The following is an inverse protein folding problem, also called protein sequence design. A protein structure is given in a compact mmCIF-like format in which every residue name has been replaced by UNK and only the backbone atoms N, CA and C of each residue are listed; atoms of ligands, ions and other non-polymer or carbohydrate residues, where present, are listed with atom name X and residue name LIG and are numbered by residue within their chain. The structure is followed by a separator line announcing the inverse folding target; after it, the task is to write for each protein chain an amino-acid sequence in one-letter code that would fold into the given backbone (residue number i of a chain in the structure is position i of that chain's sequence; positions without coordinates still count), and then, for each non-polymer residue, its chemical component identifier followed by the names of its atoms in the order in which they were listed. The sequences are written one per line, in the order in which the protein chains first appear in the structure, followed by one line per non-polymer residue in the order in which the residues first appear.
data_IF_848941454778
#
_entry.id   IF_848941454778
#
_cell.length_a   1.000
_cell.length_b   1.000
_cell.length_c   1.000
_cell.angle_alpha   90.00
_cell.angle_beta   90.00
_cell.angle_gamma   90.00
#
_symmetry.space_group_name_H-M   'P 1'
#
loop_
_entity.id
_entity.type
_entity.pdbx_description
1 polymer ?
#
# COMPACT_ATOMS: atom_id res chain seq x y z
N UNK A 1 11.01 37.66 -8.84
CA UNK A 1 11.57 38.21 -9.94
C UNK A 1 11.83 39.22 -10.46
N UNK A 2 11.46 40.39 -10.32
CA UNK A 2 12.02 41.73 -10.69
C UNK A 2 13.42 41.93 -10.27
N UNK A 3 13.80 41.71 -8.93
CA UNK A 3 15.06 41.71 -8.90
C UNK A 3 16.19 40.60 -9.53
N UNK A 4 15.66 39.33 -9.59
CA UNK A 4 16.41 38.84 -10.81
C UNK A 4 16.23 39.27 -12.16
N UNK A 5 15.47 39.88 -12.62
CA UNK A 5 15.46 40.61 -14.02
C UNK A 5 16.13 41.98 -13.93
N UNK A 6 16.42 42.43 -12.69
CA UNK A 6 17.09 43.84 -12.87
C UNK A 6 18.83 43.54 -12.61
N UNK A 7 19.02 42.62 -11.66
CA UNK A 7 20.52 41.84 -12.07
C UNK A 7 20.90 41.40 -13.23
N UNK A 8 20.24 40.87 -13.65
CA UNK A 8 20.55 39.80 -15.45
C UNK A 8 20.21 40.66 -16.19
N UNK A 9 19.97 42.64 -16.26
CA UNK A 9 19.46 43.14 -17.09
C UNK A 9 18.44 43.12 -18.37
N UNK A 10 17.87 42.35 -17.87
CA UNK A 10 16.65 41.33 -19.03
C UNK A 10 14.88 41.97 -18.35
N UNK A 11 14.34 41.35 -18.98
CA UNK A 11 12.96 41.94 -19.18
C UNK A 11 12.20 40.12 -17.62
N UNK A 12 10.97 41.13 -16.84
CA UNK A 12 10.41 39.85 -15.91
C UNK A 12 10.19 38.67 -16.52
N UNK A 13 9.69 39.02 -18.00
CA UNK A 13 9.31 37.79 -18.67
C UNK A 13 10.11 37.17 -19.28
N UNK A 14 11.45 37.74 -19.34
CA UNK A 14 12.60 36.61 -20.42
C UNK A 14 13.07 35.75 -18.82
N UNK A 15 13.20 36.65 -17.73
CA UNK A 15 13.40 35.36 -16.39
C UNK A 15 12.38 34.50 -16.44
N UNK A 16 10.89 34.94 -16.57
CA UNK A 16 9.45 33.39 -16.46
C UNK A 16 10.01 32.74 -17.63
N UNK A 17 10.30 32.91 -18.67
CA UNK A 17 10.90 32.34 -19.86
C UNK A 17 12.04 31.33 -19.50
N UNK A 18 12.92 31.49 -19.05
CA UNK A 18 14.00 30.93 -18.59
C UNK A 18 13.67 29.76 -17.49
N UNK A 19 13.40 30.39 -16.50
CA UNK A 19 12.65 29.56 -15.01
C UNK A 19 11.69 28.44 -15.57
N UNK A 20 10.74 28.96 -16.57
CA UNK A 20 9.42 27.66 -17.30
C UNK A 20 9.73 27.23 -18.07
N UNK A 21 11.33 26.88 -18.96
CA UNK A 21 11.83 26.82 -20.34
C UNK A 21 10.12 26.69 -21.43
N UNK A 22 9.39 28.14 -21.34
CA UNK A 22 8.50 28.18 -21.61
C UNK A 22 8.51 27.90 -23.29
N UNK A 23 9.98 29.06 -24.06
CA UNK A 23 10.69 29.80 -24.68
C UNK A 23 11.99 29.55 -24.86
N UNK A 24 12.21 29.23 -26.44
CA UNK A 24 13.88 29.10 -26.41
C UNK A 24 14.37 31.16 -26.28
N UNK A 25 15.11 30.89 -25.31
CA UNK A 25 16.30 32.23 -24.98
C UNK A 25 18.13 31.80 -25.19
N UNK A 26 17.88 32.85 -26.04
CA UNK A 26 19.68 33.14 -25.88
C UNK A 26 20.64 32.21 -24.68
N UNK A 27 21.36 31.17 -25.32
CA UNK A 27 22.42 31.12 -23.79
C UNK A 27 23.28 31.83 -23.32
N UNK A 28 23.27 33.03 -23.56
CA UNK A 28 24.28 33.51 -22.33
C UNK A 28 23.20 34.93 -21.75
N UNK A 29 22.11 35.04 -22.11
CA UNK A 29 20.94 35.31 -21.41
C UNK A 29 20.20 34.24 -20.44
N UNK A 30 20.63 33.31 -20.88
CA UNK A 30 19.91 32.11 -19.88
C UNK A 30 20.92 32.12 -18.42
N UNK A 31 22.21 32.06 -19.13
CA UNK A 31 23.46 32.04 -18.20
C UNK A 31 23.63 32.99 -16.92
N UNK A 32 22.90 34.60 -17.45
CA UNK A 32 22.82 35.74 -17.02
C UNK A 32 21.82 35.60 -15.83
N UNK A 33 20.91 35.21 -16.32
CA UNK A 33 19.72 34.78 -15.66
C UNK A 33 19.66 33.89 -14.66
N UNK A 34 20.22 32.63 -14.61
CA UNK A 34 20.86 31.51 -13.46
C UNK A 34 21.58 32.21 -12.98
N UNK A 35 22.40 33.03 -13.07
CA UNK A 35 23.59 33.68 -12.21
C UNK A 35 22.52 34.61 -11.21
N UNK A 36 21.87 35.09 -12.16
CA UNK A 36 21.04 36.20 -11.49
C UNK A 36 20.42 35.53 -9.78
N UNK A 37 19.80 34.44 -10.22
CA UNK A 37 18.93 34.12 -9.62
C UNK A 37 19.85 33.07 -8.03
N UNK A 38 20.94 33.17 -8.69
CA UNK A 38 22.01 32.39 -7.48
C UNK A 38 22.15 33.36 -6.81
N UNK A 39 22.44 34.29 -6.94
CA UNK A 39 23.01 35.72 -6.17
C UNK A 39 21.90 36.67 -5.49
N UNK A 40 21.23 36.54 -6.17
CA UNK A 40 19.73 37.06 -5.11
C UNK A 40 19.02 36.53 -4.41
N UNK A 41 19.24 34.86 -3.78
CA UNK A 41 18.40 34.01 -3.49
C UNK A 41 17.29 33.88 -4.27
N UNK A 42 16.67 34.10 -5.00
CA UNK A 42 15.07 34.07 -5.31
C UNK A 42 14.88 32.91 -5.29
N UNK A 43 13.79 32.29 -4.44
CA UNK A 43 13.32 31.13 -4.83
C UNK A 43 12.09 31.35 -5.35
N UNK A 44 11.74 30.06 -6.42
CA UNK A 44 10.29 30.30 -7.32
C UNK A 44 9.35 30.23 -6.13
N UNK A 45 8.28 31.14 -6.02
CA UNK A 45 6.99 31.38 -5.42
C UNK A 45 6.19 30.20 -6.19
N UNK A 46 6.06 29.04 -5.13
CA UNK A 46 5.09 28.10 -5.88
C UNK A 46 3.49 28.68 -5.49
N UNK A 47 3.61 29.05 -4.92
CA UNK A 47 1.71 29.54 -5.01
C UNK A 47 1.70 30.32 -6.24
N UNK A 48 2.33 31.74 -6.41
CA UNK A 48 2.44 32.34 -7.70
C UNK A 48 2.74 31.42 -8.88
N UNK A 49 3.35 30.46 -9.40
CA UNK A 49 2.98 28.91 -9.83
C UNK A 49 1.94 28.34 -10.26
N UNK A 50 1.37 27.98 -9.04
CA UNK A 50 0.07 27.00 -8.98
C UNK A 50 -1.28 27.80 -9.23
N UNK A 51 -1.18 29.29 -8.95
CA UNK A 51 -2.42 30.11 -9.86
C UNK A 51 -2.23 30.36 -10.76
N UNK A 52 -0.42 30.56 -11.88
CA UNK A 52 -0.69 31.02 -13.77
C UNK A 52 -0.85 29.81 -13.63
N UNK A 53 -0.44 28.14 -12.93
CA UNK A 53 -0.66 27.03 -14.17
C UNK A 53 -1.94 26.18 -13.59
N UNK A 54 -2.86 26.57 -12.72
CA UNK A 54 -3.71 25.92 -11.93
C UNK A 54 -3.57 24.60 -11.84
N UNK A 55 -2.17 23.98 -11.40
CA UNK A 55 -1.27 23.23 -10.62
C UNK A 55 -0.35 23.41 -9.69
N UNK A 56 -0.64 22.53 -8.62
CA UNK A 56 0.10 23.04 -7.04
C UNK A 56 1.37 22.27 -7.37
N UNK A 57 1.90 21.34 -7.86
CA UNK A 57 2.87 20.16 -8.13
C UNK A 57 2.90 19.43 -6.59
N UNK A 58 1.58 19.31 -6.48
CA UNK A 58 1.55 18.23 -4.86
C UNK A 58 0.38 16.87 -5.16
N UNK A 59 0.90 16.01 -4.85
CA UNK A 59 -0.13 14.69 -4.80
C UNK A 59 -0.01 14.49 -3.04
N UNK A 60 -1.46 14.13 -2.77
CA UNK A 60 -1.97 13.91 -1.26
C UNK A 60 -1.93 12.43 -1.33
N UNK A 61 -1.28 11.80 -0.17
CA UNK A 61 -1.44 10.16 0.44
C UNK A 61 -2.07 10.54 1.51
N UNK A 62 -3.35 9.27 1.85
CA UNK A 62 -4.18 9.04 2.60
C UNK A 62 -3.97 7.68 3.03
N UNK A 63 -3.16 7.02 3.90
CA UNK A 63 -2.84 5.65 4.33
C UNK A 63 -3.16 5.26 5.34
N UNK A 64 -3.69 4.29 6.11
CA UNK A 64 -3.53 3.88 7.46
C UNK A 64 -1.94 3.11 7.77
N UNK A 65 -0.76 4.21 7.44
CA UNK A 65 0.41 3.86 8.17
C UNK A 65 0.53 2.79 8.89
N UNK A 66 -0.01 3.25 10.36
CA UNK A 66 0.12 1.96 11.79
C UNK A 66 1.51 1.50 12.07
N UNK A 67 1.47 0.32 12.27
CA UNK A 67 2.84 -0.17 12.22
C UNK A 67 2.99 -1.87 11.64
N UNK A 68 2.15 -1.53 10.25
CA UNK A 68 2.41 -2.74 9.18
C UNK A 68 3.57 -2.49 8.40
N UNK A 69 4.45 -3.13 8.24
CA UNK A 69 5.19 -3.08 7.44
C UNK A 69 5.67 -2.58 5.96
N UNK A 70 4.11 -2.87 5.16
CA UNK A 70 3.57 -3.29 4.16
C UNK A 70 3.49 -1.80 3.86
N UNK A 71 3.22 -0.60 4.50
CA UNK A 71 2.98 0.53 4.07
C UNK A 71 4.61 1.28 3.69
N UNK A 72 5.71 0.81 4.45
CA UNK A 72 6.97 2.04 4.29
C UNK A 72 7.51 1.32 2.30
N UNK A 73 7.59 0.22 2.57
CA UNK A 73 8.07 0.23 1.19
C UNK A 73 7.20 0.75 -0.14
N UNK A 74 5.51 0.66 0.02
CA UNK A 74 4.51 1.01 -0.75
C UNK A 74 4.87 2.80 -1.00
N UNK A 75 4.54 3.70 0.58
CA UNK A 75 5.02 5.10 0.48
C UNK A 75 6.47 5.20 -0.10
N UNK A 76 7.35 5.08 -0.35
CA UNK A 76 8.52 4.89 -0.81
C UNK A 76 8.20 4.89 -2.70
N UNK A 77 7.24 3.71 -3.13
CA UNK A 77 7.16 3.57 -4.26
C UNK A 77 6.40 4.66 -4.87
N UNK A 78 5.54 5.09 -3.83
CA UNK A 78 4.60 6.21 -4.30
C UNK A 78 5.42 7.54 -4.40
N UNK A 79 6.12 7.72 -3.45
CA UNK A 79 6.93 9.46 -3.42
C UNK A 79 7.87 8.85 -4.37
N UNK A 80 9.01 7.86 -4.45
CA UNK A 80 9.57 7.84 -5.76
C UNK A 80 8.93 8.26 -7.12
N UNK A 81 8.02 7.77 -7.44
CA UNK A 81 7.25 7.86 -9.13
C UNK A 81 7.04 9.31 -9.26
N UNK A 82 5.91 9.77 -7.84
CA UNK A 82 6.03 11.05 -7.56
C UNK A 82 6.98 12.39 -8.19
N UNK A 83 7.99 12.03 -7.76
CA UNK A 83 9.52 12.76 -7.48
C UNK A 83 9.82 12.84 -8.65
N UNK A 84 10.03 11.39 -9.66
CA UNK A 84 10.38 11.46 -11.04
C UNK A 84 9.29 12.31 -11.59
N UNK A 85 8.34 12.17 -11.65
CA UNK A 85 7.50 13.00 -12.44
C UNK A 85 7.04 14.51 -12.41
N UNK A 86 8.12 15.02 -10.91
CA UNK A 86 8.46 16.75 -10.48
C UNK A 86 7.03 17.04 -9.39
N UNK A 87 6.18 15.72 -8.76
CA UNK A 87 5.27 16.15 -7.94
C UNK A 87 5.84 15.91 -6.49
N UNK A 88 5.59 16.59 -5.31
CA UNK A 88 6.13 16.14 -4.19
C UNK A 88 4.83 15.45 -3.25
N UNK A 89 5.16 14.77 -2.76
CA UNK A 89 4.14 14.30 -2.39
C UNK A 89 3.69 14.31 -0.19
N UNK A 90 2.72 14.65 -0.26
CA UNK A 90 1.97 15.25 0.76
C UNK A 90 1.26 13.97 1.69
N UNK A 91 1.59 13.75 2.69
CA UNK A 91 1.12 12.44 3.80
C UNK A 91 0.45 12.87 4.82
N UNK A 92 -0.73 11.60 4.96
CA UNK A 92 -1.41 11.46 6.47
C UNK A 92 -1.98 10.16 6.87
N UNK A 93 -1.33 9.81 7.90
CA UNK A 93 -2.11 8.53 8.36
C UNK A 93 -4.01 8.54 8.98
N UNK A 94 -3.95 7.92 8.34
CA UNK A 94 -5.80 7.87 8.83
C UNK A 94 -6.08 6.84 9.82
N UNK A 95 -5.06 6.08 9.83
CA UNK A 95 -5.33 4.97 11.30
C UNK A 95 -6.53 3.98 11.66
N UNK A 96 -7.02 3.92 9.90
CA UNK A 96 -8.20 2.70 9.99
C UNK A 96 -9.65 3.51 10.44
N UNK A 97 -9.21 5.06 10.71
CA UNK A 97 -10.49 5.57 11.16
C UNK A 97 -10.88 6.13 10.49
N UNK A 98 -12.49 5.98 9.86
CA UNK A 98 -13.42 6.71 8.78
C UNK A 98 -13.29 8.65 8.82
N UNK A 99 -13.70 8.87 10.02
CA UNK A 99 -13.36 9.82 10.73
C UNK A 99 -12.42 10.98 10.36
N UNK A 100 -11.44 10.21 10.70
CA UNK A 100 -10.04 10.90 10.66
C UNK A 100 -9.62 11.30 9.26
N UNK A 101 -9.83 10.14 8.39
CA UNK A 101 -9.71 10.01 6.92
C UNK A 101 -10.69 11.06 6.22
N UNK A 102 -11.35 11.32 6.55
CA UNK A 102 -12.14 12.49 6.30
C UNK A 102 -11.54 13.76 6.25
N UNK A 103 -11.11 13.93 7.83
CA UNK A 103 -10.68 15.14 8.30
C UNK A 103 -9.24 15.69 7.37
N UNK A 104 -8.47 14.64 7.56
CA UNK A 104 -7.01 14.26 6.85
C UNK A 104 -7.29 14.97 5.54
N UNK A 105 -8.54 14.55 4.53
CA UNK A 105 -8.56 14.66 3.40
C UNK A 105 -8.88 15.93 2.64
N UNK A 106 -9.82 16.57 3.88
CA UNK A 106 -10.30 17.80 3.48
C UNK A 106 -9.36 18.93 3.78
N UNK A 107 -8.16 18.60 4.72
CA UNK A 107 -7.34 19.17 5.12
C UNK A 107 -5.92 19.59 3.68
N UNK A 108 -5.92 18.03 2.79
CA UNK A 108 -5.22 18.05 2.14
C UNK A 108 -5.76 18.95 0.72
N UNK A 109 -7.29 18.64 0.38
CA UNK A 109 -8.08 19.49 -0.81
C UNK A 109 -7.67 21.25 -0.17
N UNK A 110 -7.56 21.54 0.95
CA UNK A 110 -7.87 22.65 1.21
C UNK A 110 -6.58 23.59 0.95
N UNK A 111 -5.10 22.73 0.60
CA UNK A 111 -3.93 22.98 0.12
C UNK A 111 -3.76 22.73 -1.12
N UNK A 112 -4.91 22.62 -2.34
CA UNK A 112 -5.36 22.86 -3.42
C UNK A 112 -3.67 21.41 -3.96
N UNK A 113 -4.01 19.93 -3.24
CA UNK A 113 -3.24 19.12 -3.86
C UNK A 113 -4.02 18.59 -5.20
N UNK A 114 -3.04 18.75 -6.60
CA UNK A 114 -3.63 18.15 -7.85
C UNK A 114 -4.14 16.89 -7.77
N UNK A 115 -3.96 16.00 -6.73
CA UNK A 115 -4.28 14.49 -6.74
C UNK A 115 -4.03 13.87 -5.67
N UNK A 116 -5.02 12.89 -5.52
CA UNK A 116 -5.21 12.15 -4.07
C UNK A 116 -4.95 10.56 -4.18
N UNK A 117 -4.29 9.71 -3.47
CA UNK A 117 -4.13 8.76 -3.52
C UNK A 117 -4.37 8.26 -2.46
N UNK A 118 -5.60 6.86 -2.42
CA UNK A 118 -6.04 6.42 -0.95
C UNK A 118 -6.17 5.52 -0.59
N UNK A 119 -5.68 4.76 0.46
CA UNK A 119 -6.02 3.45 0.75
C UNK A 119 -7.18 3.59 1.58
N UNK A 120 -8.54 3.10 1.30
CA UNK A 120 -9.07 3.67 1.73
C UNK A 120 -9.79 3.05 3.09
N UNK A 121 -10.19 3.58 4.46
CA UNK A 121 -10.75 3.31 5.57
C UNK A 121 -12.06 2.58 5.50
N UNK A 122 -12.50 1.80 6.47
CA UNK A 122 -13.83 1.29 6.33
C UNK A 122 -14.67 2.55 5.94
N UNK A 123 -15.69 2.19 4.73
CA UNK A 123 -16.48 3.13 4.88
C UNK A 123 -16.29 4.32 4.34
N UNK A 124 -15.33 4.47 3.56
CA UNK A 124 -14.74 5.65 3.05
C UNK A 124 -15.58 5.74 1.69
N UNK A 125 -16.11 5.23 0.98
CA UNK A 125 -17.22 4.87 0.51
C UNK A 125 -18.59 6.02 0.17
N UNK A 126 -18.82 6.14 1.63
CA UNK A 126 -19.87 6.89 2.19
C UNK A 126 -19.69 8.59 2.33
N UNK A 127 -18.36 8.82 2.86
CA UNK A 127 -18.06 9.92 2.98
C UNK A 127 -16.68 10.76 2.31
N UNK A 128 -15.88 10.27 2.14
CA UNK A 128 -14.53 10.60 1.96
C UNK A 128 -14.16 10.57 0.56
N UNK A 129 -14.62 9.68 -0.11
CA UNK A 129 -14.29 9.23 -1.82
C UNK A 129 -15.45 10.36 -2.42
N UNK A 130 -16.44 10.40 -1.79
CA UNK A 130 -17.79 11.45 -2.56
C UNK A 130 -16.87 13.25 -1.84
N UNK A 131 -16.25 13.18 -0.82
CA UNK A 131 -15.38 14.45 -0.10
C UNK A 131 -14.76 15.19 -2.09
N UNK A 132 -14.00 14.04 -2.20
CA UNK A 132 -12.79 14.01 -2.92
C UNK A 132 -13.30 14.15 -4.37
N UNK A 133 -14.23 13.56 -4.63
CA UNK A 133 -15.07 13.60 -6.10
C UNK A 133 -15.87 14.85 -6.30
N UNK A 134 -16.45 15.59 -5.10
CA UNK A 134 -17.04 16.90 -5.20
C UNK A 134 -16.20 17.86 -5.43
N UNK A 135 -15.03 17.79 -4.83
CA UNK A 135 -13.99 19.01 -5.42
C UNK A 135 -13.25 19.02 -6.58
N UNK A 136 -13.35 17.84 -7.56
CA UNK A 136 -13.34 17.74 -9.12
C UNK A 136 -11.82 17.56 -8.80
N UNK A 137 -11.13 16.78 -7.53
CA UNK A 137 -10.03 16.21 -7.72
C UNK A 137 -9.57 14.68 -8.09
N UNK A 138 -8.47 14.80 -8.81
CA UNK A 138 -8.30 12.78 -9.56
C UNK A 138 -8.41 12.26 -8.32
N UNK A 139 -8.67 11.10 -7.88
CA UNK A 139 -8.37 10.34 -6.87
C UNK A 139 -8.16 8.85 -7.62
N UNK A 140 -7.37 8.16 -6.65
CA UNK A 140 -7.03 6.51 -7.14
C UNK A 140 -6.89 6.08 -5.81
N UNK A 141 -7.53 4.97 -5.74
CA UNK A 141 -7.59 4.00 -4.64
C UNK A 141 -6.46 2.62 -4.51
N UNK A 142 -5.71 2.40 -3.21
CA UNK A 142 -5.02 1.57 -3.44
C UNK A 142 -5.21 0.54 -2.38
N UNK A 143 -4.51 -0.40 -2.47
CA UNK A 143 -4.81 -1.58 -1.41
C UNK A 143 -5.74 -2.05 -1.23
N UNK A 144 -6.91 -1.38 -1.16
CA UNK A 144 -8.39 -1.34 -0.90
C UNK A 144 -8.89 -1.32 -2.01
N UNK A 145 -9.99 -2.23 -2.68
CA UNK A 145 -10.99 -1.99 -3.34
C UNK A 145 -12.01 -1.58 -2.86
N UNK A 146 -13.13 -0.59 -3.59
CA UNK A 146 -14.11 -0.29 -4.09
C UNK A 146 -15.13 -0.35 -4.44
N UNK A 147 -16.36 -0.37 -4.62
CA UNK A 147 -17.85 -0.25 -5.30
C UNK A 147 -17.24 1.21 -6.08
N UNK A 148 -16.67 2.08 -5.74
CA UNK A 148 -16.48 3.37 -5.94
C UNK A 148 -15.91 3.29 -7.55
N UNK A 149 -17.06 4.36 -8.57
CA UNK A 149 -16.60 4.94 -9.67
C UNK A 149 -15.27 5.80 -10.21
N UNK A 150 -13.69 5.31 -9.55
CA UNK A 150 -12.57 5.75 -9.83
C UNK A 150 -11.84 4.75 -9.40
N UNK A 151 -10.81 5.27 -10.04
CA UNK A 151 -9.19 4.23 -10.54
C UNK A 151 -8.76 3.66 -9.46
N UNK A 152 -8.67 2.56 -9.72
CA UNK A 152 -7.97 1.93 -8.05
C UNK A 152 -7.12 0.52 -8.55
N UNK A 153 -5.55 0.40 -8.05
CA UNK A 153 -4.93 -0.75 -7.98
C UNK A 153 -4.43 -1.05 -6.57
N UNK A 154 -4.92 -2.71 -6.44
CA UNK A 154 -4.70 -3.07 -5.62
C UNK A 154 -4.01 -4.56 -5.65
N UNK A 155 -3.53 -5.13 -4.86
CA UNK A 155 -2.98 -6.73 -5.04
C UNK A 155 -4.32 -7.82 -5.10
N UNK A 156 -3.78 -9.00 -5.95
CA UNK A 156 -4.54 -10.30 -5.82
C UNK A 156 -4.74 -10.78 -4.49
N UNK A 157 -5.73 -11.16 -4.24
CA UNK A 157 -6.10 -11.61 -2.44
C UNK A 157 -6.86 -12.84 -2.58
N UNK A 158 -7.82 -12.97 -3.27
CA UNK A 158 -8.27 -14.66 -3.67
C UNK A 158 -6.93 -15.71 -3.56
N UNK A 159 -6.68 -15.53 -4.49
CA UNK A 159 -5.83 -16.79 -5.63
C UNK A 159 -4.35 -17.06 -4.36
N UNK A 160 -3.65 -16.04 -4.13
CA UNK A 160 -2.42 -16.33 -3.24
C UNK A 160 -2.75 -16.89 -2.22
N UNK A 161 -3.84 -16.44 -1.52
CA UNK A 161 -4.07 -17.12 -0.06
C UNK A 161 -4.90 -18.60 -0.08
N UNK A 162 -5.27 -18.85 -1.53
CA UNK A 162 -6.14 -20.38 -2.28
C UNK A 162 -4.54 -20.88 -2.25
N UNK A 163 -3.59 -20.28 -2.55
CA UNK A 163 -2.16 -21.35 -3.12
C UNK A 163 -1.47 -21.43 -1.81
N UNK A 164 -1.63 -20.71 -0.67
CA UNK A 164 -0.80 -21.24 0.25
C UNK A 164 -1.58 -22.01 1.34
N UNK A 165 -3.05 -22.26 1.47
CA UNK A 165 -3.96 -23.24 1.47
C UNK A 165 -3.89 -24.17 1.18
N UNK A 166 -3.68 -23.96 -0.24
CA UNK A 166 -3.71 -25.50 -0.97
C UNK A 166 -2.23 -26.23 -0.89
N UNK A 167 -0.99 -25.40 -0.74
CA UNK A 167 0.48 -25.67 -0.30
C UNK A 167 0.62 -26.46 0.61
N UNK A 168 -0.29 -25.93 1.96
CA UNK A 168 -0.46 -26.80 3.49
C UNK A 168 -1.03 -28.10 3.60
N UNK A 169 -2.13 -27.93 2.35
CA UNK A 169 -3.10 -28.75 2.19
C UNK A 169 -2.24 -29.97 1.64
N UNK A 170 -1.67 -30.32 0.51
CA UNK A 170 -0.54 -31.02 -0.21
C UNK A 170 0.30 -31.53 0.65
N UNK A 171 1.05 -30.63 1.73
CA UNK A 171 1.62 -30.98 2.63
C UNK A 171 0.91 -31.87 3.70
N UNK A 172 -0.06 -32.51 3.66
CA UNK A 172 -0.93 -33.40 4.62
C UNK A 172 -1.26 -32.75 5.44
N UNK A 173 -1.47 -31.45 5.64
CA UNK A 173 -2.04 -30.80 6.96
C UNK A 173 -3.81 -31.42 6.55
N UNK A 174 -4.82 -31.74 7.51
CA UNK A 174 -5.78 -31.23 7.39
C UNK A 174 -6.65 -30.54 8.59
N UNK A 175 -6.03 -30.14 9.85
CA UNK A 175 -6.33 -29.28 10.06
C UNK A 175 -5.81 -28.25 10.30
N UNK A 176 -6.09 -27.15 9.23
CA UNK A 176 -5.72 -25.26 9.39
C UNK A 176 -6.42 -24.56 9.91
N UNK A 177 -5.85 -23.88 10.26
CA UNK A 177 -6.72 -22.85 11.13
C UNK A 177 -6.17 -21.21 10.40
N UNK A 178 -7.12 -20.06 10.64
CA UNK A 178 -6.81 -19.08 9.70
C UNK A 178 -7.08 -17.90 10.41
N UNK A 179 -5.60 -17.00 10.70
CA UNK A 179 -5.66 -15.54 11.02
C UNK A 179 -6.75 -14.54 10.34
N UNK A 180 -7.69 -14.26 10.34
CA UNK A 180 -8.02 -13.06 9.38
C UNK A 180 -8.37 -11.34 9.84
N UNK A 181 -8.29 -10.76 9.20
CA UNK A 181 -8.59 -9.19 9.29
C UNK A 181 -9.45 -8.67 9.66
N UNK A 182 -9.83 -7.86 9.64
CA UNK A 182 -10.74 -6.68 9.66
C UNK A 182 -11.71 -7.33 9.21
N UNK A 183 -13.19 -7.20 9.72
CA UNK A 183 -14.19 -7.84 8.94
C UNK A 183 -14.96 -6.55 7.94
N UNK A 184 -14.40 -5.45 7.85
CA UNK A 184 -14.80 -4.58 6.96
C UNK A 184 -14.22 -4.44 5.61
N UNK A 185 -13.46 -4.75 5.77
CA UNK A 185 -12.21 -4.58 4.33
C UNK A 185 -12.35 -5.81 3.64
N UNK A 186 -12.57 -5.35 2.32
CA UNK A 186 -12.28 -5.60 0.92
C UNK A 186 -11.27 -6.62 1.19
N UNK A 187 -10.43 -6.55 1.08
CA UNK A 187 -9.71 -7.36 1.08
C UNK A 187 -8.73 -8.29 2.00
N UNK A 188 -9.83 -8.15 2.91
CA UNK A 188 -10.46 -9.44 3.93
C UNK A 188 -11.29 -10.34 3.58
N UNK A 189 -11.96 -9.88 3.15
CA UNK A 189 -13.32 -10.85 2.33
C UNK A 189 -12.75 -11.61 1.69
N UNK A 190 -12.08 -10.76 0.57
CA UNK A 190 -11.29 -11.68 -0.82
C UNK A 190 -10.14 -12.36 -0.15
N UNK A 191 -9.52 -12.67 0.92
CA UNK A 191 -8.52 -13.68 1.26
C UNK A 191 -9.44 -14.78 1.82
N UNK A 192 -10.00 -14.40 3.21
CA UNK A 192 -11.12 -15.28 3.49
C UNK A 192 -11.83 -16.64 2.23
N UNK A 193 -11.97 -15.54 1.55
CA UNK A 193 -12.71 -16.20 0.33
C UNK A 193 -11.37 -17.74 -0.14
N UNK A 194 -10.73 -16.97 -0.66
CA UNK A 194 -9.60 -17.68 -0.95
C UNK A 194 -9.22 -18.91 0.01
N UNK A 195 -8.73 -18.71 1.26
CA UNK A 195 -8.92 -19.63 1.76
C UNK A 195 -9.85 -20.89 2.31
N UNK A 196 -11.18 -20.39 2.15
CA UNK A 196 -12.29 -21.17 2.03
C UNK A 196 -12.04 -21.89 0.76
N UNK A 197 -11.92 -21.55 -0.32
CA UNK A 197 -12.10 -22.18 -1.45
C UNK A 197 -11.25 -23.30 -2.02
N UNK A 198 -9.66 -22.79 -1.64
CA UNK A 198 -8.85 -23.95 -1.49
C UNK A 198 -8.61 -25.34 -0.15
N UNK A 199 -9.59 -24.70 0.63
CA UNK A 199 -10.32 -25.92 2.09
C UNK A 199 -11.51 -26.75 1.44
N UNK A 200 -11.91 -26.25 0.52
CA UNK A 200 -13.08 -26.86 -0.20
C UNK A 200 -12.79 -27.66 -1.18
N UNK A 201 -11.69 -27.49 -2.01
CA UNK A 201 -11.42 -28.31 -3.14
C UNK A 201 -10.31 -29.29 -2.55
N UNK A 202 -9.84 -28.80 -1.25
CA UNK A 202 -8.96 -30.10 -0.88
C UNK A 202 -9.75 -31.18 -0.02
N UNK A 203 -11.24 -31.13 -0.25
CA UNK A 203 -12.16 -32.08 0.80
C UNK A 203 -12.05 -31.52 2.15
N UNK A 204 -11.30 -30.27 2.80
CA UNK A 204 -11.48 -29.44 3.62
C UNK A 204 -12.49 -29.07 4.28
N UNK A 205 -12.55 -28.82 5.79
CA UNK A 205 -13.37 -27.79 6.87
C UNK A 205 -12.71 -27.00 7.72
N UNK A 206 -12.31 -25.58 7.78
CA UNK A 206 -11.90 -25.35 8.78
C UNK A 206 -12.94 -25.43 10.08
N UNK A 207 -12.36 -25.79 11.40
CA UNK A 207 -13.28 -25.89 12.55
C UNK A 207 -13.53 -24.54 12.82
N UNK A 208 -14.33 -24.09 13.79
CA UNK A 208 -14.95 -22.68 13.12
C UNK A 208 -14.08 -21.89 14.65
N UNK A 209 -13.64 -23.18 15.62
CA UNK A 209 -12.36 -22.87 16.71
C UNK A 209 -10.84 -22.36 15.90
N UNK A 210 -10.99 -22.86 14.96
CA UNK A 210 -9.82 -22.84 14.27
C UNK A 210 -9.72 -21.56 12.94
N UNK A 211 -11.14 -20.48 12.64
CA UNK A 211 -11.13 -19.33 12.38
C UNK A 211 -11.11 -18.25 12.96
N UNK A 212 -10.47 -17.29 13.13
CA UNK A 212 -9.81 -16.70 14.43
C UNK A 212 -9.95 -14.87 13.42
N UNK A 213 -10.65 -13.73 14.27
CA UNK A 213 -10.62 -12.81 13.89
C UNK A 213 -8.92 -12.04 14.25
N UNK A 214 -8.14 -11.65 13.98
CA UNK A 214 -7.17 -11.21 14.06
C UNK A 214 -7.46 -9.51 14.11
N UNK A 215 -8.09 -8.98 13.69
CA UNK A 215 -8.36 -7.59 13.36
C UNK A 215 -7.55 -7.29 12.53
N UNK A 216 -6.43 -7.31 11.85
CA UNK A 216 -5.38 -6.62 11.08
C UNK A 216 -4.56 -6.70 12.07
N UNK A 217 -4.25 -6.41 13.54
CA UNK A 217 -3.61 -5.99 14.25
C UNK A 217 -2.49 -7.53 15.16
N UNK A 218 -1.23 -7.02 15.50
CA UNK A 218 -0.70 -7.80 16.27
C UNK A 218 -0.74 -8.38 17.41
N UNK A 219 -1.66 -7.84 18.53
CA UNK A 219 -1.78 -7.89 19.91
C UNK A 219 -2.91 -8.74 19.49
N UNK A 220 -4.30 -8.41 18.64
CA UNK A 220 -5.66 -9.44 18.75
C UNK A 220 -5.31 -10.34 18.19
N UNK A 221 -4.07 -10.59 17.16
CA UNK A 221 -3.88 -11.98 16.39
C UNK A 221 -3.18 -13.22 17.45
N UNK A 222 -2.09 -12.08 18.34
CA UNK A 222 -1.52 -12.91 19.77
C UNK A 222 -2.67 -13.39 20.58
N UNK A 223 -3.39 -12.71 20.88
CA UNK A 223 -4.78 -13.09 21.69
C UNK A 223 -5.26 -14.16 21.03
N UNK A 224 -5.96 -14.32 19.87
CA UNK A 224 -6.54 -15.30 19.13
C UNK A 224 -5.89 -16.05 18.91
N UNK A 225 -4.78 -16.25 18.63
CA UNK A 225 -3.94 -17.40 18.66
C UNK A 225 -3.71 -18.02 19.94
N UNK A 226 -3.72 -17.82 21.11
CA UNK A 226 -3.16 -18.15 22.32
C UNK A 226 -4.18 -19.19 22.83
N UNK A 227 -6.07 -17.99 21.95
CA UNK A 227 -7.14 -18.92 22.66
C UNK A 227 -7.81 -20.09 21.58
N UNK A 228 -6.85 -19.79 20.24
CA UNK A 228 -6.76 -21.14 19.08
C UNK A 228 -5.95 -22.60 20.05
N UNK A 229 -5.58 -22.23 20.45
CA UNK A 229 -4.44 -23.41 21.40
C UNK A 229 -4.14 -23.91 22.56
N UNK A 230 -4.74 -22.92 23.00
CA UNK A 230 -5.88 -23.46 24.66
C UNK A 230 -7.11 -24.15 24.25
N UNK A 231 -7.52 -23.59 23.33
CA UNK A 231 -8.97 -24.47 23.16
C UNK A 231 -8.74 -25.95 23.53
N UNK A 232 -9.91 -26.51 24.03
CA UNK A 232 -10.27 -27.77 23.85
C UNK A 232 -10.31 -28.26 22.80
N UNK A 233 -10.17 -29.38 22.50
CA UNK A 233 -10.20 -30.49 21.28
C UNK A 233 -9.50 -30.41 20.38
N UNK A 234 -8.98 -30.64 19.18
CA UNK A 234 -8.05 -31.55 18.37
C UNK A 234 -6.95 -29.59 17.78
N UNK A 235 -6.43 -29.50 18.25
CA UNK A 235 -5.40 -28.13 17.37
C UNK A 235 -5.05 -28.09 16.15
N UNK A 236 -4.81 -27.17 15.33
CA UNK A 236 -4.46 -26.97 14.02
C UNK A 236 -2.88 -27.21 13.97
N UNK A 237 -2.67 -28.10 13.03
CA UNK A 237 -1.31 -28.27 12.70
C UNK A 237 -0.68 -27.52 11.28
N UNK A 238 -1.07 -26.76 11.25
CA UNK A 238 -1.12 -25.59 10.17
C UNK A 238 -1.76 -24.13 9.91
N UNK A 239 -1.01 -22.98 9.84
CA UNK A 239 -1.99 -21.53 10.02
C UNK A 239 -1.52 -20.53 9.06
N UNK A 240 -2.77 -20.12 8.69
CA UNK A 240 -2.80 -19.13 7.65
C UNK A 240 -2.59 -17.74 7.57
N UNK A 241 -2.21 -17.02 7.72
CA UNK A 241 -2.07 -15.48 8.63
C UNK A 241 -2.09 -14.51 6.79
N UNK A 242 -3.31 -13.78 7.84
CA UNK A 242 -3.81 -12.60 6.14
C UNK A 242 -3.06 -11.66 6.01
N UNK A 243 -2.03 -11.35 7.01
CA UNK A 243 -1.46 -9.98 6.94
C UNK A 243 -0.13 -9.78 8.03
N UNK A 244 0.63 -9.27 7.64
CA UNK A 244 2.18 -9.27 8.47
C UNK A 244 1.80 -8.43 9.97
N UNK A 245 1.02 -7.53 10.14
CA UNK A 245 0.82 -7.64 11.53
C UNK A 245 0.51 -8.46 12.97
N UNK A 246 -0.45 -9.65 11.88
CA UNK A 246 -0.99 -10.99 12.53
C UNK A 246 -0.09 -11.75 12.91
N UNK A 247 1.07 -12.11 11.76
CA UNK A 247 1.85 -13.20 11.46
C UNK A 247 3.24 -12.52 12.41
N UNK A 248 3.21 -11.29 12.70
CA UNK A 248 3.99 -11.00 14.02
C UNK A 248 3.53 -11.91 15.32
N UNK A 249 2.22 -11.40 15.44
CA UNK A 249 1.38 -11.77 16.67
C UNK A 249 1.13 -12.83 16.73
N UNK A 250 0.88 -13.81 15.65
CA UNK A 250 1.12 -15.48 15.77
C UNK A 250 2.35 -15.81 16.90
N UNK A 251 3.71 -15.55 15.57
CA UNK A 251 4.43 -15.93 16.15
C UNK A 251 4.78 -15.86 17.92
N UNK A 252 4.70 -14.60 18.14
CA UNK A 252 5.04 -14.32 19.56
C UNK A 252 3.68 -15.35 20.31
N UNK A 253 2.62 -15.42 19.72
CA UNK A 253 1.80 -16.33 20.58
C UNK A 253 2.33 -17.80 20.39
N UNK A 254 2.42 -18.62 19.49
CA UNK A 254 3.41 -19.53 18.92
C UNK A 254 4.91 -19.95 20.05
N UNK A 255 5.58 -18.99 19.77
CA UNK A 255 6.27 -18.73 21.34
C UNK A 255 6.71 -18.69 22.41
N UNK A 256 5.38 -18.16 23.08
CA UNK A 256 4.35 -18.35 24.74
C UNK A 256 4.41 -19.37 24.63
N UNK A 257 3.66 -20.36 23.94
CA UNK A 257 3.27 -21.51 23.79
C UNK A 257 4.18 -22.97 23.87
N UNK A 258 5.34 -22.21 23.56
CA UNK A 258 6.37 -23.39 23.37
C UNK A 258 6.52 -24.11 22.32
N UNK A 259 5.73 -23.95 21.08
CA UNK A 259 5.25 -24.37 19.79
C UNK A 259 6.52 -24.31 18.94
N UNK A 260 6.83 -24.87 18.28
CA UNK A 260 8.19 -24.39 17.43
C UNK A 260 7.46 -24.84 15.63
N UNK A 261 7.80 -24.08 15.08
CA UNK A 261 7.42 -23.42 13.47
C UNK A 261 8.73 -23.79 12.68
N UNK A 262 8.97 -25.07 12.12
CA UNK A 262 7.40 -25.85 11.32
C UNK A 262 6.60 -27.08 12.25
N UNK A 263 7.94 -27.40 13.34
CA UNK A 263 7.43 -28.95 13.86
C UNK A 263 6.68 -29.22 14.49
N UNK A 264 5.83 -28.04 15.35
CA UNK A 264 4.79 -28.36 15.88
C UNK A 264 3.73 -27.71 15.19
N UNK A 265 3.92 -26.40 14.66
CA UNK A 265 3.19 -25.93 13.91
C UNK A 265 3.04 -25.16 12.46
N UNK A 266 3.06 -25.84 10.96
CA UNK A 266 3.34 -24.90 9.85
C UNK A 266 2.92 -23.67 9.48
N UNK A 267 3.07 -23.01 9.65
CA UNK A 267 3.28 -21.33 9.07
C UNK A 267 3.00 -20.87 7.85
N UNK A 268 2.09 -20.30 7.51
CA UNK A 268 2.50 -19.45 5.81
C UNK A 268 1.51 -18.08 6.44
N UNK A 269 2.04 -17.07 5.39
CA UNK A 269 1.53 -15.44 5.60
C UNK A 269 1.39 -15.31 4.52
N UNK A 270 0.27 -14.44 4.26
CA UNK A 270 -0.04 -13.04 3.16
C UNK A 270 1.16 -12.03 3.71
N UNK A 271 1.60 -11.28 2.54
CA UNK A 271 2.39 -10.31 2.81
C UNK A 271 3.68 -10.98 3.06
N UNK A 272 5.13 -10.42 2.61
CA UNK A 272 6.18 -11.04 3.34
C UNK A 272 7.25 -9.28 3.81
N UNK A 273 8.09 -9.49 4.91
CA UNK A 273 8.78 -8.59 4.95
C UNK A 273 10.24 -8.12 4.37
N UNK A 274 10.68 -7.78 4.05
CA UNK A 274 11.96 -7.44 3.52
C UNK A 274 12.92 -8.32 4.48
N UNK A 275 12.57 -8.91 5.81
CA UNK A 275 13.85 -9.47 6.64
C UNK A 275 13.23 -11.34 6.77
N UNK A 276 12.19 -11.10 6.30
CA UNK A 276 11.30 -12.66 6.59
C UNK A 276 12.52 -13.64 6.36
N UNK A 277 13.38 -13.15 5.80
CA UNK A 277 14.59 -14.44 5.39
C UNK A 277 15.82 -14.64 6.64
N UNK A 278 15.58 -13.70 7.48
CA UNK A 278 16.33 -13.80 8.15
C UNK A 278 16.05 -14.46 9.67
N UNK A 279 14.66 -14.85 9.30
CA UNK A 279 13.92 -15.35 10.45
C UNK A 279 14.11 -16.88 10.42
N UNK A 280 14.47 -17.54 11.71
CA UNK A 280 14.39 -19.14 11.63
C UNK A 280 13.22 -19.57 12.65
N UNK A 281 12.36 -20.38 11.42
CA UNK A 281 12.71 -20.89 10.20
C UNK A 281 12.03 -19.88 9.39
N UNK A 282 12.55 -19.39 8.15
CA UNK A 282 12.16 -18.29 6.85
C UNK A 282 10.80 -18.63 6.68
N UNK A 283 10.41 -17.37 6.44
CA UNK A 283 8.62 -17.57 6.78
C UNK A 283 7.96 -17.43 4.75
N UNK A 284 7.95 -18.75 4.27
CA UNK A 284 6.70 -18.82 3.42
C UNK A 284 5.50 -17.86 3.33
N UNK A 285 5.67 -17.22 2.67
CA UNK A 285 4.37 -16.28 2.17
C UNK A 285 4.36 -15.68 0.62
N UNK A 286 3.41 -15.26 0.20
CA UNK A 286 2.67 -14.94 -0.70
C UNK A 286 3.27 -12.94 -0.56
N UNK A 287 4.30 -12.59 -1.39
CA UNK A 287 4.85 -10.66 -1.33
C UNK A 287 3.72 -10.40 -2.51
N UNK A 288 3.39 -9.40 -1.80
CA UNK A 288 2.78 -8.24 -2.80
C UNK A 288 3.77 -7.53 -3.26
N UNK A 289 3.82 -6.94 -4.75
CA UNK A 289 4.63 -6.11 -5.80
C UNK A 289 4.07 -4.71 -5.23
N UNK A 290 4.77 -4.43 -4.09
CA UNK A 290 4.52 -2.99 -3.44
C UNK A 290 4.80 -1.77 -4.53
N UNK A 291 6.10 -1.89 -5.02
CA UNK A 291 6.68 -1.11 -6.13
C UNK A 291 5.69 -0.73 -7.14
N UNK A 292 5.13 -1.81 -7.98
CA UNK A 292 4.41 -1.73 -9.12
C UNK A 292 2.82 -1.15 -8.60
N UNK A 293 2.28 -1.65 -7.57
CA UNK A 293 1.36 -0.83 -6.70
C UNK A 293 1.71 0.34 -6.75
N UNK A 294 2.79 0.90 -5.92
CA UNK A 294 2.90 2.67 -5.48
C UNK A 294 2.94 3.48 -6.94
N UNK A 295 4.16 2.48 -7.92
CA UNK A 295 4.53 3.29 -9.24
C UNK A 295 3.34 3.32 -10.31
N UNK A 296 2.34 2.49 -10.30
CA UNK A 296 0.96 2.15 -11.16
C UNK A 296 0.02 3.34 -10.68
N UNK A 297 -0.52 3.79 -9.12
CA UNK A 297 -0.97 4.17 -9.16
C UNK A 297 -0.84 6.19 -8.90
N UNK A 298 0.38 6.33 -9.19
CA UNK A 298 1.30 7.49 -9.22
C UNK A 298 0.64 7.89 -10.67
N UNK A 299 1.02 6.77 -11.88
CA UNK A 299 0.70 7.00 -13.13
C UNK A 299 -0.50 6.94 -13.35
N UNK A 300 -1.61 6.55 -13.17
CA UNK A 300 -2.82 6.74 -13.02
C UNK A 300 -4.04 8.17 -12.75
N UNK A 301 -3.16 8.31 -11.26
CA UNK A 301 -3.36 9.63 -10.82
C UNK A 301 -2.64 10.77 -12.17
N UNK A 302 -1.44 10.60 -12.72
CA UNK A 302 -1.09 11.79 -13.14
C UNK A 302 -2.03 11.96 -14.59
N UNK A 303 -2.21 10.19 -15.27
CA UNK A 303 -2.94 10.93 -16.53
C UNK A 303 -4.48 11.24 -16.29
N UNK A 304 -5.22 11.06 -15.17
CA UNK A 304 -6.18 11.72 -14.98
C UNK A 304 -6.11 13.04 -14.50
N UNK A 305 -4.83 13.95 -13.82
CA UNK A 305 -4.63 15.55 -13.80
C UNK A 305 -3.89 15.49 -14.97
N UNK A 306 -3.74 15.00 -16.09
CA UNK A 306 -3.23 15.68 -17.10
C UNK A 306 -4.89 15.57 -18.02
N UNK A 307 -5.90 14.94 -17.76
CA UNK A 307 -7.00 15.25 -18.61
C UNK A 307 -7.73 13.86 -18.97
N UNK A 308 -6.62 13.16 -18.77
CA UNK A 308 -7.39 11.76 -19.33
C UNK A 308 -9.44 11.33 -18.53
N UNK A 309 -10.10 11.04 -19.45
CA UNK A 309 -11.20 11.38 -18.88
C UNK A 309 -12.48 10.13 -19.10
N UNK A 310 -11.49 8.67 -19.63
CA UNK A 310 -11.62 7.61 -19.82
C UNK A 310 -12.49 6.64 -19.07
N UNK A 311 -12.56 5.37 -18.76
CA UNK A 311 -13.19 4.99 -18.17
C UNK A 311 -12.77 4.55 -16.83
N UNK A 312 -13.41 4.66 -15.53
CA UNK A 312 -12.47 4.01 -14.62
C UNK A 312 -12.11 2.34 -15.01
N UNK A 313 -10.26 2.36 -14.42
CA UNK A 313 -9.70 1.57 -14.65
C UNK A 313 -9.75 0.92 -13.18
N UNK A 314 -9.77 -0.67 -12.95
CA UNK A 314 -9.46 -1.33 -11.96
C UNK A 314 -8.22 -2.63 -11.93
N UNK A 315 -6.88 -2.00 -11.41
CA UNK A 315 -6.33 -3.26 -11.87
C UNK A 315 -5.39 -3.91 -10.41
N UNK A 316 -5.07 -5.66 -10.69
CA UNK A 316 -4.69 -6.07 -9.93
C UNK A 316 -3.56 -6.35 -10.27
N UNK A 317 -2.51 -6.34 -9.36
CA UNK A 317 -0.84 -6.48 -9.46
C UNK A 317 -1.07 -7.87 -8.92
N UNK A 318 0.08 -8.93 -9.74
CA UNK A 318 -0.03 -10.21 -9.09
C UNK A 318 0.99 -10.04 -8.08
N UNK A 319 0.99 -11.38 -7.04
CA UNK A 319 1.18 -11.27 -6.09
C UNK A 319 2.84 -12.77 -6.12
N UNK A 320 3.76 -12.94 -5.52
CA UNK A 320 5.12 -13.50 -5.50
C UNK A 320 4.90 -14.66 -4.53
N UNK A 321 5.06 -15.98 -4.75
CA UNK A 321 5.15 -17.27 -3.81
C UNK A 321 6.83 -17.31 -3.44
N UNK A 322 6.66 -16.77 -2.31
CA UNK A 322 8.15 -16.72 -1.53
C UNK A 322 8.17 -18.59 -0.66
N UNK A 323 8.91 -19.47 -1.33
CA UNK A 323 8.56 -20.48 -0.22
C UNK A 323 9.99 -20.59 0.44
N UNK A 324 10.02 -20.50 1.83
CA UNK A 324 10.70 -20.66 2.72
C UNK A 324 10.55 -22.09 3.52
N UNK A 325 10.87 -21.92 5.05
CA UNK A 325 10.97 -23.17 5.82
C UNK A 325 9.89 -23.49 6.70
N UNK A 326 9.45 -22.32 6.55
CA UNK A 326 8.20 -22.28 8.17
C UNK A 326 6.88 -23.01 7.72
N UNK A 327 6.91 -23.71 6.44
CA UNK A 327 5.54 -24.38 6.13
C UNK A 327 5.62 -25.89 6.10
N UNK A 328 7.24 -26.36 6.51
CA UNK A 328 7.71 -27.96 6.36
C UNK A 328 7.98 -28.46 5.95
N UNK A 329 8.20 -27.65 4.36
CA UNK A 329 8.65 -28.66 3.59
C UNK A 329 10.39 -28.98 3.44
N UNK A 330 10.49 -30.35 3.18
CA UNK A 330 12.02 -30.49 2.40
C UNK A 330 12.08 -29.81 1.68
N UNK A 331 13.12 -28.53 1.58
CA UNK A 331 13.75 -27.96 0.52
C UNK A 331 14.57 -28.89 -0.63
N UNK A 332 13.75 -29.29 -1.37
CA UNK A 332 14.41 -29.98 -3.04
C UNK A 332 15.49 -29.39 -3.25
N UNK A 333 16.87 -29.45 -2.73
CA UNK A 333 18.22 -28.61 -3.19
C UNK A 333 18.22 -28.40 -4.77
N UNK A 334 17.12 -27.93 -5.19
CA UNK A 334 17.53 -27.40 -6.55
C UNK A 334 18.62 -26.02 -6.99
N UNK A 335 19.72 -27.23 -7.07
CA UNK A 335 20.87 -26.18 -7.91
C UNK A 335 21.55 -25.12 -7.67
N UNK A 336 22.20 -25.12 -7.13
CA UNK A 336 23.37 -23.72 -7.17
C UNK A 336 23.68 -23.40 -8.54
#
# INVERSE_FOLDING_TARGET
MADVAAAAGVSISTVSHVINETRRVDPRTREAVLAAIGSTGYRRNALATALATSRSGVLALSISAGRNPYFGPLMRAIESRATELGYTLMMGDSHDDPVIENRLVESLLDRRVDGVILAPAPRSERETIPTVRRSGTPIVLIDRLSPADVDQVASEGAEPVARLTAHLAELGHRRIGVLTGHPGIQSTVERIEGFTAAMARAGLRAAPRHVRCGDSRADEARAQTLAMFRARGPRPTALVVLNNEMTVGTMRALRELDLRVPHDVALVAYDDFEWSDLFSPGLTAAAQNVDAIGRRAVDLLVERIDGFDGPRRVERVPTEFHHRDSCGCERTSAGV
#
